data_IF_180932060361
#
_entry.id   IF_180932060361
#
_cell.length_a   1.000
_cell.length_b   1.000
_cell.length_c   1.000
_cell.angle_alpha   90.00
_cell.angle_beta   90.00
_cell.angle_gamma   90.00
#
_symmetry.space_group_name_H-M   'P 1'
#
loop_
_entity.id
_entity.type
_entity.pdbx_description
1 polymer ?
#
# COMPACT_ATOMS: atom_id res chain seq x y z
N UNK A 1 14.34 1.86 -18.92
CA UNK A 1 14.17 0.34 -18.93
C UNK A 1 12.62 0.18 -18.52
N UNK A 2 11.36 0.10 -19.64
CA UNK A 2 10.18 0.25 -19.18
C UNK A 2 10.05 -0.34 -18.12
N UNK A 3 9.26 0.02 -16.79
CA UNK A 3 8.75 -0.86 -15.79
C UNK A 3 7.91 -1.97 -16.48
N UNK A 4 8.18 -3.64 -16.02
CA UNK A 4 7.18 -4.17 -16.41
C UNK A 4 5.59 -4.03 -15.87
N UNK A 5 4.90 -3.76 -16.61
CA UNK A 5 3.48 -3.90 -16.05
C UNK A 5 3.30 -4.87 -14.78
N UNK A 6 3.50 -4.05 -13.64
CA UNK A 6 3.32 -4.63 -12.11
C UNK A 6 2.05 -5.39 -12.17
N UNK A 7 2.04 -6.54 -12.11
CA UNK A 7 0.62 -7.56 -12.19
C UNK A 7 -0.08 -7.23 -11.27
N UNK A 8 0.38 -6.44 -9.76
CA UNK A 8 -0.10 -6.63 -8.38
C UNK A 8 -1.21 -7.92 -8.21
N UNK A 9 -0.56 -9.16 -8.81
CA UNK A 9 -0.86 -10.24 -8.32
C UNK A 9 -1.02 -10.24 -7.28
N UNK A 10 -2.09 -10.70 -6.03
CA UNK A 10 -2.26 -10.62 -4.90
C UNK A 10 -1.65 -13.18 -4.72
N UNK A 11 -0.71 -12.86 -4.41
CA UNK A 11 -0.78 -14.80 -4.19
C UNK A 11 -1.13 -15.11 -2.60
N UNK A 12 -1.72 -14.40 -1.55
CA UNK A 12 -2.16 -14.73 -0.87
C UNK A 12 -3.18 -13.51 0.17
N UNK A 13 -4.14 -13.26 0.87
CA UNK A 13 -5.00 -12.81 1.22
C UNK A 13 -4.35 -12.95 2.67
N UNK A 14 -4.25 -12.26 3.81
CA UNK A 14 -4.27 -12.13 4.92
C UNK A 14 -5.38 -13.06 5.85
N UNK A 15 -5.83 -13.66 6.68
CA UNK A 15 -7.06 -14.08 6.98
C UNK A 15 -7.10 -13.30 8.47
N UNK A 16 -8.34 -12.87 9.17
CA UNK A 16 -8.36 -12.07 9.98
C UNK A 16 -9.35 -13.01 10.97
N UNK A 17 -8.12 -13.38 12.03
CA UNK A 17 -9.17 -14.17 12.89
C UNK A 17 -9.08 -12.93 14.09
N UNK A 18 -10.11 -13.74 15.26
CA UNK A 18 -10.91 -13.48 16.31
C UNK A 18 -10.89 -14.30 17.48
N UNK A 19 -9.67 -14.27 18.18
CA UNK A 19 -9.23 -15.29 19.22
C UNK A 19 -9.87 -14.92 20.53
N UNK A 20 -10.27 -15.89 21.01
CA UNK A 20 -10.75 -15.67 22.81
C UNK A 20 -9.99 -14.92 23.68
N UNK A 21 -10.13 -13.49 23.67
CA UNK A 21 -9.45 -12.67 24.79
C UNK A 21 -8.03 -12.01 24.34
N UNK A 22 -7.81 -12.25 22.86
CA UNK A 22 -6.87 -11.53 22.08
C UNK A 22 -8.12 -10.30 21.67
N UNK A 23 -7.18 -9.22 20.90
CA UNK A 23 -7.69 -8.57 19.88
C UNK A 23 -7.77 -8.84 18.40
N UNK A 24 -8.06 -8.04 17.41
CA UNK A 24 -8.03 -8.44 15.81
C UNK A 24 -6.63 -9.06 15.66
N UNK A 25 -6.36 -9.84 14.91
CA UNK A 25 -4.84 -11.14 14.66
C UNK A 25 -5.21 -11.13 13.19
N UNK A 26 -4.38 -10.73 12.26
CA UNK A 26 -4.16 -10.89 11.21
C UNK A 26 -2.88 -12.45 11.40
N UNK A 27 -3.32 -13.56 9.91
CA UNK A 27 -2.14 -14.49 9.89
C UNK A 27 -1.99 -14.48 8.80
N UNK A 28 -0.84 -14.37 8.58
CA UNK A 28 -0.38 -14.48 6.91
C UNK A 28 0.02 -12.45 6.90
N UNK A 29 0.52 -12.40 5.73
CA UNK A 29 0.95 -10.84 5.29
C UNK A 29 1.30 -10.79 3.77
N UNK A 30 0.86 -10.03 2.87
CA UNK A 30 1.10 -9.80 1.52
C UNK A 30 1.36 -8.09 1.76
N UNK A 31 2.58 -7.56 0.89
CA UNK A 31 2.97 -6.29 0.94
C UNK A 31 3.64 -6.13 -0.40
N UNK A 32 2.89 -5.19 -0.95
CA UNK A 32 3.65 -4.62 -2.26
C UNK A 32 4.79 -3.19 -2.05
N UNK A 33 5.87 -3.42 -2.26
CA UNK A 33 6.58 -2.32 -2.15
C UNK A 33 7.03 -1.50 -3.36
N UNK A 34 6.72 -0.29 -3.39
CA UNK A 34 7.44 0.15 -4.29
C UNK A 34 8.37 1.27 -4.07
N UNK A 35 9.21 1.23 -4.99
CA UNK A 35 10.65 2.19 -4.48
C UNK A 35 10.78 3.01 -5.80
N UNK A 36 10.99 4.11 -5.50
CA UNK A 36 11.45 5.74 -7.05
C UNK A 36 12.84 5.22 -6.93
N UNK A 37 12.99 5.41 -8.42
CA UNK A 37 13.81 5.31 -8.89
C UNK A 37 14.64 6.26 -8.50
N UNK A 38 14.77 6.97 -8.07
CA UNK A 38 15.29 8.16 -7.07
C UNK A 38 15.87 8.52 -6.01
N UNK A 39 16.56 8.64 -5.18
CA UNK A 39 16.39 8.56 -3.85
C UNK A 39 15.64 9.73 -3.45
N UNK A 40 14.57 9.33 -2.79
CA UNK A 40 13.65 10.17 -2.00
C UNK A 40 13.79 10.17 -0.66
N UNK A 41 13.29 10.91 -0.11
CA UNK A 41 13.33 11.15 1.85
C UNK A 41 11.75 10.75 2.11
N UNK A 42 11.85 9.97 3.16
CA UNK A 42 10.07 9.56 3.77
C UNK A 42 9.30 10.91 3.56
N UNK A 43 10.15 11.89 3.81
CA UNK A 43 8.93 13.10 3.69
C UNK A 43 8.59 13.38 2.53
N UNK A 44 9.17 13.39 1.71
CA UNK A 44 8.89 14.10 0.29
C UNK A 44 7.53 12.31 -0.46
N UNK A 45 8.08 11.26 -0.20
CA UNK A 45 7.43 9.89 -0.39
C UNK A 45 6.02 10.28 0.38
N UNK A 46 5.75 10.83 1.92
CA UNK A 46 4.55 10.79 2.63
C UNK A 46 3.95 12.13 1.86
N UNK A 47 4.65 13.12 1.60
CA UNK A 47 4.15 14.41 0.62
C UNK A 47 3.04 14.06 -0.89
N UNK A 48 3.94 12.71 -1.08
CA UNK A 48 3.24 12.49 -2.67
C UNK A 48 2.20 11.27 -2.34
N UNK A 49 2.38 10.49 -1.46
CA UNK A 49 1.15 9.99 -0.72
C UNK A 49 0.12 10.59 -0.39
N UNK A 50 -0.23 11.72 0.06
CA UNK A 50 -1.20 13.07 0.88
C UNK A 50 -1.48 13.03 -0.22
N UNK A 51 -0.70 13.75 -1.52
CA UNK A 51 -1.36 14.40 -2.57
C UNK A 51 -1.90 13.79 -3.23
N UNK A 52 -1.69 12.44 -3.58
CA UNK A 52 -2.40 11.12 -4.31
C UNK A 52 -3.69 10.75 -3.35
N UNK A 53 -3.73 10.77 -2.57
CA UNK A 53 -5.02 10.44 -1.34
C UNK A 53 -6.22 11.54 -1.49
N UNK A 54 -5.82 12.73 -1.36
CA UNK A 54 -6.27 14.12 -1.74
C UNK A 54 -7.13 14.21 -2.86
N UNK A 55 -6.77 14.31 -3.92
CA UNK A 55 -6.59 14.22 -5.22
C UNK A 55 -7.77 13.22 -6.30
N UNK A 56 -7.39 11.76 -4.91
CA UNK A 56 -8.41 10.99 -5.82
C UNK A 56 -9.63 10.24 -5.00
N UNK A 57 -10.16 9.59 -5.88
CA UNK A 57 -11.52 9.15 -4.72
C UNK A 57 -11.36 8.43 -3.38
N UNK A 58 -10.18 8.86 -3.10
CA UNK A 58 -9.87 7.98 -1.47
C UNK A 58 -10.98 8.64 -0.11
N UNK A 59 -11.07 7.48 0.48
CA UNK A 59 -11.41 7.75 1.71
C UNK A 59 -10.02 7.42 2.40
N UNK A 60 -9.54 8.07 3.47
CA UNK A 60 -8.41 7.79 4.01
C UNK A 60 -8.13 8.04 5.31
N UNK A 61 -7.51 7.56 6.77
CA UNK A 61 -7.26 7.87 7.50
C UNK A 61 -5.87 7.87 8.28
N UNK A 62 -5.40 8.51 8.87
CA UNK A 62 -4.00 8.52 9.45
C UNK A 62 -3.92 7.58 10.92
N UNK A 63 -2.70 7.09 11.13
CA UNK A 63 -2.56 6.70 12.33
C UNK A 63 -2.10 7.19 13.19
N UNK A 64 -1.96 8.35 14.15
CA UNK A 64 -1.71 9.46 15.13
C UNK A 64 -0.41 8.41 16.02
N UNK A 65 0.55 8.92 16.57
CA UNK A 65 1.74 8.64 17.19
C UNK A 65 2.40 7.39 16.71
N UNK A 66 2.32 6.85 15.27
CA UNK A 66 3.02 5.95 15.06
C UNK A 66 5.06 6.87 14.49
N UNK A 67 5.87 5.97 14.76
CA UNK A 67 6.64 6.53 14.23
C UNK A 67 6.97 6.53 12.48
N UNK A 68 6.16 6.67 11.63
CA UNK A 68 6.24 6.64 9.92
C UNK A 68 4.98 6.36 9.39
N UNK A 69 4.66 7.33 8.42
CA UNK A 69 3.50 7.40 8.09
C UNK A 69 2.96 5.98 7.39
N UNK A 70 1.35 5.83 8.08
CA UNK A 70 0.72 4.87 7.82
C UNK A 70 -0.91 5.42 7.57
N UNK A 71 -1.54 5.18 6.81
CA UNK A 71 -3.12 5.34 6.11
C UNK A 71 -3.66 4.21 6.29
N UNK A 72 -4.61 4.43 6.37
CA UNK A 72 -5.69 3.20 6.10
C UNK A 72 -6.48 3.63 4.94
N UNK A 73 -6.64 3.20 3.80
CA UNK A 73 -7.37 3.80 2.26
C UNK A 73 -8.67 2.91 2.32
N UNK A 74 -9.50 3.69 1.75
CA UNK A 74 -10.83 3.27 0.99
C UNK A 74 -10.62 3.56 -0.47
N UNK A 75 -10.41 2.53 -1.53
CA UNK A 75 -10.52 3.54 -2.57
C UNK A 75 -12.65 3.23 -2.92
N UNK A 76 -12.92 4.42 -3.11
CA UNK A 76 -13.86 4.83 -3.24
C UNK A 76 -14.91 4.07 -5.08
N UNK A 77 -14.41 3.70 -5.56
CA UNK A 77 -14.43 3.59 -7.29
C UNK A 77 -14.54 1.71 -7.14
N UNK A 78 -13.32 1.34 -5.94
CA UNK A 78 -13.54 -0.28 -6.00
C UNK A 78 -13.77 -0.66 -5.36
N UNK A 79 -14.12 -0.13 -4.13
CA UNK A 79 -14.59 -0.04 -2.37
C UNK A 79 -13.58 -0.71 -2.03
N UNK A 80 -12.45 -0.97 -2.49
CA UNK A 80 -10.90 -1.28 -1.71
C UNK A 80 -10.82 -0.94 -0.51
N UNK A 81 -10.03 -1.89 0.42
CA UNK A 81 -9.56 -0.97 1.54
C UNK A 81 -8.05 -1.90 1.87
N UNK A 82 -7.27 -0.80 1.45
CA UNK A 82 -5.67 -1.62 2.13
C UNK A 82 -5.10 -0.71 2.81
N UNK A 83 -3.77 -0.91 3.64
CA UNK A 83 -3.09 0.06 4.22
C UNK A 83 -1.53 0.78 3.67
N UNK A 84 -1.91 1.81 3.45
CA UNK A 84 -0.15 2.42 2.92
C UNK A 84 -0.13 2.95 3.84
N UNK A 85 1.74 2.60 3.72
CA UNK A 85 2.63 2.92 4.95
C UNK A 85 3.85 3.74 3.69
N UNK A 86 4.50 4.64 4.68
CA UNK A 86 5.86 5.07 3.88
C UNK A 86 7.28 4.61 4.94
N UNK A 87 8.33 4.14 4.61
CA UNK A 87 9.24 4.37 5.42
C UNK A 87 10.63 3.75 4.43
N UNK A 88 11.66 4.17 5.28
CA UNK A 88 12.91 3.64 4.28
C UNK A 88 13.26 3.66 2.91
N UNK A 89 12.58 4.90 2.60
CA UNK A 89 12.68 5.18 0.87
C UNK A 89 11.52 4.67 0.27
N UNK A 90 10.39 3.92 0.45
CA UNK A 90 9.37 3.07 0.05
C UNK A 90 8.02 3.27 0.52
N UNK A 91 7.40 3.41 -0.26
CA UNK A 91 5.93 3.13 0.08
C UNK A 91 5.23 1.83 -0.43
N UNK A 92 4.76 0.97 0.69
CA UNK A 92 4.54 0.05 1.05
C UNK A 92 2.83 -0.06 1.67
N UNK A 93 2.10 -1.21 0.19
CA UNK A 93 0.83 -1.40 -0.29
C UNK A 93 0.70 -2.89 0.62
N UNK A 94 0.07 -2.78 2.00
CA UNK A 94 -0.18 -3.81 2.25
C UNK A 94 -1.90 -4.31 2.48
N UNK A 95 -1.83 -5.43 1.66
CA UNK A 95 -3.29 -6.20 1.71
C UNK A 95 -3.86 -6.42 2.93
N UNK A 96 -5.05 -6.13 2.41
CA UNK A 96 -5.79 -6.66 3.44
C UNK A 96 -6.80 -7.63 3.09
N UNK A 97 -8.04 -8.76 3.94
CA UNK A 97 -8.61 -9.92 3.81
C UNK A 97 -9.63 -9.18 2.35
N UNK A 98 -9.92 -8.31 2.55
CA UNK A 98 -10.57 -7.34 1.48
C UNK A 98 -10.66 -6.57 0.37
N UNK A 99 -9.09 -6.73 0.52
CA UNK A 99 -8.03 -5.80 -0.93
C UNK A 99 -8.17 -6.78 -2.22
N UNK A 100 -8.55 -6.01 -3.36
CA UNK A 100 -8.19 -6.52 -4.72
C UNK A 100 -7.03 -6.00 -5.55
N UNK A 101 -6.67 -6.71 -6.53
CA UNK A 101 -5.71 -5.75 -7.00
C UNK A 101 -5.75 -4.97 -7.96
N UNK A 102 -7.09 -4.54 -8.42
CA UNK A 102 -7.76 -3.14 -9.42
C UNK A 102 -7.49 -2.22 -8.25
N UNK A 103 -7.54 -1.75 -7.04
CA UNK A 103 -7.49 -0.87 -6.08
C UNK A 103 -5.92 -0.54 -5.56
N UNK A 104 -5.05 -1.57 -5.84
CA UNK A 104 -3.36 -1.50 -5.57
C UNK A 104 -3.03 -0.88 -6.69
N UNK A 105 -3.59 -1.55 -7.99
CA UNK A 105 -3.00 -1.14 -9.64
C UNK A 105 -3.10 0.52 -10.02
N UNK A 106 -4.43 0.76 -9.27
CA UNK A 106 -4.90 2.48 -9.75
C UNK A 106 -4.25 3.02 -8.49
N UNK A 107 -4.28 2.62 -7.44
CA UNK A 107 -3.27 3.56 -5.94
C UNK A 107 -1.77 3.69 -7.04
N UNK A 108 -1.13 2.68 -7.51
CA UNK A 108 0.08 2.50 -8.29
C UNK A 108 0.25 3.70 -9.25
N UNK A 109 -0.96 3.63 -10.01
CA UNK A 109 -0.95 4.44 -11.58
C UNK A 109 -1.02 5.96 -11.19
N UNK A 110 -1.91 6.05 -9.85
CA UNK A 110 -1.72 7.86 -10.13
C UNK A 110 -0.64 7.72 -8.86
N UNK A 111 0.07 7.41 -8.15
CA UNK A 111 1.51 7.69 -7.77
C UNK A 111 2.19 7.91 -8.42
N UNK A 112 2.41 7.07 -9.37
CA UNK A 112 3.36 7.24 -10.38
C UNK A 112 3.26 7.94 -11.50
N UNK A 113 1.97 8.51 -11.67
CA UNK A 113 1.57 10.02 -12.63
C UNK A 113 1.35 10.62 -11.82
N UNK A 114 1.59 11.43 -10.43
CA UNK A 114 2.01 12.18 -9.40
C UNK A 114 3.40 12.50 -9.69
N UNK A 115 3.80 11.14 -9.63
CA UNK A 115 5.56 11.80 -9.90
C UNK A 115 6.41 11.64 -11.08
N UNK A 116 7.47 12.20 -11.19
CA UNK A 116 8.36 12.43 -12.31
C UNK A 116 9.40 11.16 -12.80
N UNK A 117 9.32 10.04 -11.73
CA UNK A 117 10.23 9.11 -11.27
C UNK A 117 9.61 7.57 -12.00
N UNK A 118 10.53 7.01 -12.55
CA UNK A 118 10.14 5.15 -12.60
C UNK A 118 10.19 4.83 -11.32
N UNK A 119 8.59 4.08 -11.30
CA UNK A 119 9.10 2.92 -10.34
C UNK A 119 9.04 1.92 -10.41
N UNK A 120 10.01 1.14 -9.27
CA UNK A 120 10.04 -0.54 -8.81
C UNK A 120 8.86 -0.87 -8.00
N UNK A 121 8.42 -2.33 -8.63
CA UNK A 121 7.18 -2.80 -7.47
C UNK A 121 7.85 -4.29 -7.44
N UNK A 122 7.91 -4.62 -5.97
CA UNK A 122 8.50 -6.07 -5.03
C UNK A 122 7.23 -6.29 -4.83
N UNK A 123 6.90 -7.60 -4.80
CA UNK A 123 6.00 -8.18 -3.99
C UNK A 123 6.61 -8.97 -2.97
N UNK A 124 6.33 -9.05 -1.47
CA UNK A 124 6.52 -9.52 -0.56
C UNK A 124 5.28 -10.18 0.04
N UNK A 125 5.73 -11.70 0.93
CA UNK A 125 4.69 -12.63 1.30
C UNK A 125 4.87 -13.24 2.67
N UNK A 126 4.62 -13.23 3.57
CA UNK A 126 5.08 -13.92 4.78
C UNK A 126 3.81 -14.74 5.01
N UNK A 127 3.76 -16.12 4.80
CA UNK A 127 2.70 -17.03 5.38
C UNK A 127 3.36 -18.26 5.82
N UNK A 128 2.50 -18.82 7.08
CA UNK A 128 3.19 -19.95 7.79
C UNK A 128 2.89 -20.83 6.60
N UNK A 129 4.14 -21.90 6.50
CA UNK A 129 3.76 -23.01 5.69
C UNK A 129 2.65 -24.07 6.66
#
# INVERSE_FOLDING_TARGET
>A
MTARDPSFSIPGRPERTYPRGGGLEYEGETVFELTPGEELSDADLEGLVVDVLDDGPYRFGDFLELPMALYLVRDEDTADVFRVAVRDGTVRLHVLPETDSDGLRRFYDRLAGASACDWGVDCRTDFAE
#
